data_IF_070987046459
#
_entry.id   IF_070987046459
#
_cell.length_a   1.000
_cell.length_b   1.000
_cell.length_c   1.000
_cell.angle_alpha   90.00
_cell.angle_beta   90.00
_cell.angle_gamma   90.00
#
_symmetry.space_group_name_H-M   'P 1'
#
loop_
_entity.id
_entity.type
_entity.pdbx_description
1 polymer ?
#
# COMPACT_ATOMS: atom_id res chain seq x y z
N UNK A 1 14.33 12.33 -15.00
CA UNK A 1 14.72 12.27 -13.22
C UNK A 1 13.75 11.48 -12.74
N UNK A 2 14.47 10.20 -12.33
CA UNK A 2 13.89 9.42 -11.92
C UNK A 2 13.59 9.85 -10.46
N UNK A 3 12.60 9.80 -10.14
CA UNK A 3 11.63 9.94 -9.05
C UNK A 3 11.79 8.85 -7.55
N UNK A 4 12.60 8.44 -7.59
CA UNK A 4 13.31 7.26 -6.66
C UNK A 4 14.23 8.19 -5.82
N UNK A 5 14.80 8.54 -6.26
CA UNK A 5 16.18 9.07 -5.40
C UNK A 5 15.39 10.38 -3.98
N UNK A 6 14.20 10.64 -3.84
CA UNK A 6 13.86 11.49 -2.81
C UNK A 6 13.23 10.88 -1.61
N UNK A 7 13.10 9.75 -1.23
CA UNK A 7 12.45 8.90 -0.53
C UNK A 7 13.30 8.37 0.15
N UNK A 8 13.51 8.51 1.72
CA UNK A 8 14.18 8.43 2.58
C UNK A 8 13.71 6.43 3.09
N UNK A 9 12.44 6.78 3.03
CA UNK A 9 12.12 5.05 3.62
C UNK A 9 11.31 4.38 2.57
N UNK A 10 11.21 4.73 1.52
CA UNK A 10 11.14 3.97 0.25
C UNK A 10 11.72 3.25 -0.57
N UNK A 11 11.07 2.34 -1.11
CA UNK A 11 12.43 1.85 -2.37
C UNK A 11 11.74 1.20 -3.09
N UNK A 12 12.03 1.20 -4.02
CA UNK A 12 11.65 0.10 -5.57
C UNK A 12 11.87 -1.28 -5.28
N UNK A 13 10.87 -2.01 -5.73
CA UNK A 13 11.48 -3.37 -5.74
C UNK A 13 11.63 -3.82 -7.11
N UNK A 14 12.44 -4.08 -8.08
CA UNK A 14 12.70 -4.54 -9.35
C UNK A 14 12.17 -5.32 -9.85
N UNK A 15 11.73 -6.70 -9.04
CA UNK A 15 11.74 -8.27 -8.88
C UNK A 15 10.04 -7.89 -8.94
N UNK A 16 9.24 -7.30 -8.53
CA UNK A 16 7.81 -6.80 -8.30
C UNK A 16 7.00 -6.80 -9.17
N UNK A 17 6.10 -6.89 -9.64
CA UNK A 17 5.39 -6.53 -10.88
C UNK A 17 4.72 -4.97 -10.53
N UNK A 18 4.56 -4.48 -9.34
CA UNK A 18 4.27 -3.51 -8.89
C UNK A 18 5.47 -2.37 -8.99
N UNK A 19 4.79 -1.08 -9.55
CA UNK A 19 5.56 0.43 -9.99
C UNK A 19 5.83 0.24 -8.71
N UNK A 20 4.28 0.79 -7.85
CA UNK A 20 4.74 1.67 -6.39
C UNK A 20 5.80 0.95 -5.52
N UNK A 21 6.36 2.16 -4.76
CA UNK A 21 7.31 2.02 -3.48
C UNK A 21 6.75 1.14 -2.49
N UNK A 22 7.60 0.21 -2.20
CA UNK A 22 7.92 -0.29 -0.71
C UNK A 22 7.89 0.63 0.32
N UNK A 23 7.67 0.09 1.32
CA UNK A 23 8.30 0.54 2.95
C UNK A 23 9.67 -0.31 2.79
N UNK A 24 10.74 0.53 3.41
CA UNK A 24 11.67 0.08 3.39
C UNK A 24 12.06 -0.71 5.03
N UNK A 25 12.63 -1.98 4.94
CA UNK A 25 12.42 -3.09 5.79
C UNK A 25 11.01 -3.73 6.00
N UNK A 26 10.39 -3.50 4.94
CA UNK A 26 8.67 -4.58 5.19
C UNK A 26 8.46 -4.93 4.13
N UNK A 27 7.79 -6.02 3.94
CA UNK A 27 7.05 -6.21 2.45
C UNK A 27 6.00 -5.90 1.92
N UNK A 28 5.64 -4.67 2.52
CA UNK A 28 4.62 -4.29 2.52
C UNK A 28 4.64 -2.58 1.36
N UNK A 29 3.63 -2.38 0.38
CA UNK A 29 3.63 -1.21 -0.65
C UNK A 29 2.71 0.24 0.35
N UNK A 30 3.37 0.86 -0.17
CA UNK A 30 2.71 2.36 0.09
C UNK A 30 0.82 2.44 0.01
N UNK A 31 0.97 1.47 -1.18
CA UNK A 31 -1.21 1.74 -1.16
C UNK A 31 -1.45 0.72 -0.11
N UNK A 32 -1.00 -0.15 0.16
CA UNK A 32 -1.23 -1.44 1.56
C UNK A 32 -1.17 -0.59 2.69
N UNK A 33 -0.43 0.00 2.96
CA UNK A 33 -0.31 0.75 3.83
C UNK A 33 -1.21 2.15 4.15
N UNK A 34 -1.74 2.62 3.06
CA UNK A 34 -2.62 3.68 3.57
C UNK A 34 -3.95 3.01 3.32
N UNK A 35 -4.23 2.01 2.46
CA UNK A 35 -5.40 0.94 2.78
C UNK A 35 -5.78 0.75 3.79
N UNK A 36 -4.84 0.12 4.67
CA UNK A 36 -5.03 -0.42 5.64
C UNK A 36 -5.43 0.36 6.42
N UNK A 37 -4.75 1.77 6.48
CA UNK A 37 -4.66 3.19 7.36
C UNK A 37 -6.48 3.28 7.47
N UNK A 38 -6.64 3.55 6.21
CA UNK A 38 -8.12 4.04 5.85
C UNK A 38 -9.58 3.06 6.08
N UNK A 39 -9.18 2.04 6.27
CA UNK A 39 -10.26 0.59 6.31
C UNK A 39 -10.08 0.63 8.10
N UNK A 40 -9.16 0.47 8.40
CA UNK A 40 -9.42 0.97 10.31
C UNK A 40 -9.16 2.28 10.96
N UNK A 41 -9.31 3.08 10.00
CA UNK A 41 -9.65 4.56 10.39
C UNK A 41 -8.58 5.03 11.37
N UNK A 42 -7.16 4.60 10.71
CA UNK A 42 -5.87 4.99 11.53
C UNK A 42 -5.32 6.45 11.28
N UNK A 43 -4.70 7.14 12.53
CA UNK A 43 -3.87 7.94 12.07
C UNK A 43 -2.43 7.36 11.77
N UNK A 44 -1.44 8.70 11.45
CA UNK A 44 -0.18 8.29 11.19
C UNK A 44 0.31 7.98 12.78
N UNK A 45 0.26 8.33 13.17
CA UNK A 45 0.63 7.99 14.76
C UNK A 45 0.39 6.45 15.34
N UNK A 46 -0.92 6.25 15.28
CA UNK A 46 -1.23 5.07 15.47
C UNK A 46 -1.54 4.03 14.40
N UNK A 47 -1.04 4.13 12.99
CA UNK A 47 -0.31 2.95 12.11
C UNK A 47 0.83 2.94 12.34
N UNK A 48 1.28 3.80 13.01
CA UNK A 48 3.11 3.58 12.85
C UNK A 48 2.95 2.88 14.20
N UNK A 49 2.25 2.84 15.31
CA UNK A 49 2.62 1.91 16.68
C UNK A 49 2.15 0.50 15.94
N UNK A 50 0.47 0.48 15.94
CA UNK A 50 0.06 -0.84 15.08
C UNK A 50 1.14 -1.80 14.10
N UNK A 51 2.02 -0.77 13.61
CA UNK A 51 2.73 -1.66 12.33
C UNK A 51 4.06 -1.75 12.46
N UNK A 52 4.82 -1.43 13.95
CA UNK A 52 5.35 -1.02 14.49
C UNK A 52 6.84 -0.44 13.06
N UNK A 53 6.02 0.84 13.02
CA UNK A 53 7.08 1.65 11.67
C UNK A 53 7.75 2.93 12.50
N UNK A 54 8.73 3.76 11.49
CA UNK A 54 8.41 5.01 12.04
C UNK A 54 7.84 6.13 11.66
N UNK A 55 7.08 6.85 12.71
CA UNK A 55 5.60 7.62 11.84
C UNK A 55 6.44 8.77 10.53
N UNK A 56 7.88 8.81 10.89
CA UNK A 56 7.72 9.57 9.63
C UNK A 56 7.56 8.99 8.13
N UNK A 57 8.09 7.60 8.37
CA UNK A 57 8.37 6.36 7.21
C UNK A 57 6.42 6.31 6.50
N UNK A 58 5.26 6.36 7.72
CA UNK A 58 4.01 6.26 7.20
C UNK A 58 3.97 7.88 7.22
N UNK A 59 4.42 9.04 7.72
CA UNK A 59 3.78 10.38 6.82
C UNK A 59 4.78 10.38 5.36
N UNK A 60 5.87 9.84 5.18
CA UNK A 60 6.61 9.79 3.41
C UNK A 60 5.77 8.73 2.63
N UNK A 61 5.44 7.57 2.97
CA UNK A 61 4.14 7.15 2.45
C UNK A 61 2.47 7.48 2.01
N UNK A 62 2.32 8.72 3.01
CA UNK A 62 0.84 8.97 2.57
C UNK A 62 1.19 10.48 2.13
N UNK A 63 2.71 11.21 2.06
CA UNK A 63 3.11 12.26 0.78
C UNK A 63 3.44 11.23 -0.94
N UNK A 64 4.06 10.02 -0.32
CA UNK A 64 4.06 9.50 -2.10
C UNK A 64 2.48 9.14 -2.64
N UNK A 65 1.67 8.45 -1.69
CA UNK A 65 0.29 8.05 -2.24
C UNK A 65 -0.56 8.97 -2.76
N UNK A 66 -0.23 10.57 -2.15
CA UNK A 66 -1.09 11.76 -2.50
C UNK A 66 -0.96 12.03 -4.06
N UNK A 67 0.74 11.85 -4.16
CA UNK A 67 1.37 12.27 -5.82
C UNK A 67 1.42 10.83 -6.57
N UNK A 68 1.44 9.97 -6.43
CA UNK A 68 1.22 8.89 -7.13
C UNK A 68 -0.23 7.37 -7.14
N UNK A 69 -0.86 8.14 -6.63
CA UNK A 69 -2.69 8.07 -6.34
C UNK A 69 -2.98 7.25 -7.57
N UNK A 70 -2.96 7.31 -8.56
CA UNK A 70 -3.49 7.11 -10.25
C UNK A 70 -2.46 5.57 -9.98
N UNK A 71 -1.60 5.67 -10.00
CA UNK A 71 -0.70 4.56 -10.12
C UNK A 71 -1.26 3.60 -9.26
N UNK A 72 -1.32 3.67 -7.75
CA UNK A 72 -1.38 2.89 -6.98
C UNK A 72 -3.20 2.39 -6.77
N UNK A 73 -3.68 3.12 -7.07
CA UNK A 73 -5.01 2.59 -7.73
C UNK A 73 -5.10 1.74 -9.23
N UNK A 74 -4.62 2.10 -9.85
CA UNK A 74 -4.44 1.50 -11.15
C UNK A 74 -3.80 -0.10 -11.12
N UNK A 75 -2.83 -0.36 -10.38
CA UNK A 75 -2.47 -1.60 -9.84
C UNK A 75 -3.31 -2.48 -8.52
N UNK A 76 -3.74 -1.30 -7.67
CA UNK A 76 -4.64 -2.24 -7.15
C UNK A 76 -6.07 -3.00 -7.66
N UNK A 77 -6.73 -2.24 -8.95
CA UNK A 77 -7.96 -2.77 -9.54
C UNK A 77 -6.95 -3.92 -10.46
N UNK A 78 -5.95 -3.62 -10.94
CA UNK A 78 -5.02 -4.90 -11.76
C UNK A 78 -5.19 -6.24 -11.06
N UNK A 79 -4.70 -5.91 -9.72
CA UNK A 79 -4.40 -7.31 -8.69
C UNK A 79 -6.23 -7.91 -8.78
N UNK A 80 -7.01 -6.81 -8.28
CA UNK A 80 -7.98 -6.98 -7.99
C UNK A 80 -8.68 -7.82 -9.25
N UNK A 81 -8.92 -7.32 -10.35
CA UNK A 81 -8.92 -8.22 -11.57
C UNK A 81 -8.25 -9.87 -11.83
N UNK A 82 -6.84 -9.69 -11.70
CA UNK A 82 -6.33 -10.98 -11.53
C UNK A 82 -7.16 -11.66 -10.88
N UNK A 83 -7.25 -11.76 -9.10
CA UNK A 83 -7.37 -12.11 -8.10
C UNK A 83 -8.48 -12.91 -8.54
N UNK A 84 -10.10 -11.83 -9.23
CA UNK A 84 -11.30 -12.40 -9.69
C UNK A 84 -10.86 -13.71 -10.61
N UNK A 85 -10.01 -13.19 -11.87
CA UNK A 85 -9.67 -14.29 -12.62
C UNK A 85 -9.48 -15.69 -12.54
N UNK A 86 -8.85 -15.67 -11.17
CA UNK A 86 -8.20 -17.10 -10.22
C UNK A 86 -9.25 -17.37 -9.75
N UNK A 87 -10.37 -16.90 -10.12
CA UNK A 87 -12.05 -17.52 -9.05
C UNK A 87 -11.67 -17.48 -7.43
N UNK A 88 -10.88 -16.47 -7.24
CA UNK A 88 -10.77 -15.99 -5.58
C UNK A 88 -12.09 -15.61 -5.02
N UNK A 89 -12.47 -15.31 -4.18
CA UNK A 89 -13.93 -14.69 -4.01
C UNK A 89 -12.97 -13.61 -2.76
N UNK A 90 -13.51 -12.08 -3.42
CA UNK A 90 -13.14 -11.09 -2.76
C UNK A 90 -13.64 -10.95 -1.46
N UNK A 91 -15.10 -10.89 -1.77
CA UNK A 91 -16.29 -10.70 -0.57
C UNK A 91 -16.39 -11.95 -0.09
N UNK A 92 -16.53 -11.51 1.57
CA UNK A 92 -17.04 -12.97 2.77
C UNK A 92 -18.50 -13.44 2.23
N UNK A 93 -18.67 -14.48 1.91
CA UNK A 93 -19.80 -15.33 1.94
C UNK A 93 -20.50 -14.63 2.98
N UNK A 94 -21.62 -13.97 2.16
CA UNK A 94 -22.80 -14.03 3.26
C UNK A 94 -23.28 -14.99 4.08
N UNK A 95 -22.95 -14.98 5.16
CA UNK A 95 -23.19 -16.19 6.35
C UNK A 95 -24.75 -15.82 6.64
N UNK A 96 -25.48 -16.52 6.07
CA UNK A 96 -27.25 -16.35 6.32
C UNK A 96 -27.00 -16.93 8.29
N UNK A 97 -27.61 -16.15 9.39
CA UNK A 97 -27.77 -16.50 10.18
C UNK A 97 -29.16 -17.63 11.06
#
# INVERSE_FOLDING_TARGET
MRKSEHYRYLVAKPESWRKQLYLKGRNMTVGQLVYTMRANNLSAEEAALDIDLPVEQVREAQAYYETHRELIEAEADEEKRYLLSQGVQLEPAIVPG
#
